data_IF_879313669872
#
_entry.id   IF_879313669872
#
_cell.length_a   1.000
_cell.length_b   1.000
_cell.length_c   1.000
_cell.angle_alpha   90.00
_cell.angle_beta   90.00
_cell.angle_gamma   90.00
#
_symmetry.space_group_name_H-M   'P 1'
#
loop_
_entity.id
_entity.type
_entity.pdbx_description
1 polymer ?
#
# COMPACT_ATOMS: atom_id res chain seq x y z
N UNK A 1 8.31 10.31 23.12
CA UNK A 1 8.86 11.88 22.57
C UNK A 1 8.40 12.26 21.03
N UNK A 2 7.32 11.79 21.02
CA UNK A 2 6.65 12.50 19.38
C UNK A 2 5.66 13.86 20.00
N UNK A 3 5.38 14.08 21.01
CA UNK A 3 3.69 15.16 20.76
C UNK A 3 4.38 16.38 20.91
N UNK A 4 5.90 16.44 21.38
CA UNK A 4 6.64 18.19 21.22
C UNK A 4 6.64 18.61 19.78
N UNK A 5 6.86 17.69 18.44
CA UNK A 5 6.51 18.35 17.74
C UNK A 5 5.72 18.62 16.82
N UNK A 6 4.75 18.31 17.15
CA UNK A 6 3.35 18.42 16.83
C UNK A 6 2.22 20.00 17.06
N UNK A 7 3.16 20.57 18.64
CA UNK A 7 2.41 21.64 19.00
C UNK A 7 3.19 22.98 18.87
N UNK A 8 4.39 22.56 18.90
CA UNK A 8 5.21 23.89 19.54
C UNK A 8 6.49 24.54 18.13
N UNK A 9 6.45 23.56 17.12
CA UNK A 9 7.67 23.85 16.09
C UNK A 9 7.29 23.73 14.47
N UNK A 10 7.20 24.96 14.06
CA UNK A 10 6.84 25.13 12.05
C UNK A 10 7.86 24.29 11.55
N UNK A 11 9.10 23.68 12.42
CA UNK A 11 9.41 22.48 11.42
C UNK A 11 9.63 21.40 12.24
N UNK A 12 9.30 20.21 11.36
CA UNK A 12 9.99 18.95 11.81
C UNK A 12 11.28 18.62 11.89
N UNK A 13 11.63 17.75 13.19
CA UNK A 13 13.17 17.75 13.40
C UNK A 13 13.63 17.37 11.63
N UNK A 14 14.40 17.63 11.09
CA UNK A 14 14.95 17.49 10.03
C UNK A 14 15.57 15.73 9.60
N UNK A 15 16.54 15.21 10.99
CA UNK A 15 16.56 14.03 11.19
C UNK A 15 15.73 12.85 11.00
N UNK A 16 14.29 13.06 11.19
CA UNK A 16 13.07 12.32 11.44
C UNK A 16 12.54 11.85 9.63
N UNK A 17 12.67 13.44 9.17
CA UNK A 17 12.09 12.95 7.44
C UNK A 17 12.17 12.01 7.31
N UNK A 18 13.50 11.43 7.05
CA UNK A 18 14.21 9.86 5.83
C UNK A 18 13.52 9.34 6.52
N UNK A 19 12.93 8.72 7.72
CA UNK A 19 12.31 8.01 8.40
C UNK A 19 11.13 7.88 8.14
N UNK A 20 10.53 9.17 8.60
CA UNK A 20 9.11 8.99 7.90
C UNK A 20 8.67 8.64 6.45
N UNK A 21 9.93 9.53 5.93
CA UNK A 21 9.50 9.53 4.11
C UNK A 21 9.79 7.57 3.90
N UNK A 22 10.34 6.80 4.49
CA UNK A 22 10.45 5.69 4.03
C UNK A 22 9.20 4.59 4.85
N UNK A 23 8.60 5.29 6.04
CA UNK A 23 7.28 4.73 6.28
C UNK A 23 6.13 4.89 5.77
N UNK A 24 5.98 6.29 5.37
CA UNK A 24 5.10 6.43 4.38
C UNK A 24 5.10 5.73 2.93
N UNK A 25 6.10 5.82 2.58
CA UNK A 25 6.43 5.18 0.98
C UNK A 25 6.64 6.59 -0.07
N UNK A 26 6.81 7.95 0.34
CA UNK A 26 6.68 9.08 -0.36
C UNK A 26 8.43 9.55 -0.30
N UNK A 27 8.60 10.46 -1.01
CA UNK A 27 9.97 11.21 -0.88
C UNK A 27 9.80 12.31 0.61
N UNK A 28 11.04 12.41 0.43
CA UNK A 28 11.01 13.77 1.52
C UNK A 28 10.36 15.16 1.07
N UNK A 29 10.53 15.20 -0.29
CA UNK A 29 9.91 16.38 -0.83
C UNK A 29 8.21 16.78 -0.93
N UNK A 30 7.84 15.66 -0.99
CA UNK A 30 6.17 15.23 -0.40
C UNK A 30 6.16 15.57 1.19
N UNK A 31 6.72 15.08 2.41
CA UNK A 31 6.57 15.35 2.87
C UNK A 31 6.82 16.72 3.56
N UNK A 32 7.88 17.57 2.96
CA UNK A 32 7.93 18.74 3.13
C UNK A 32 6.80 20.05 2.19
N UNK A 33 6.23 19.31 1.78
CA UNK A 33 5.10 20.16 0.93
C UNK A 33 5.64 20.80 -0.34
N UNK A 34 7.10 20.22 -1.07
CA UNK A 34 7.82 20.94 -2.10
C UNK A 34 7.04 20.08 -3.73
N UNK A 35 6.64 19.20 -3.31
CA UNK A 35 6.24 17.99 -4.47
C UNK A 35 5.08 17.84 -4.03
N UNK A 36 3.60 16.98 -5.21
CA UNK A 36 2.39 16.38 -4.68
C UNK A 36 3.29 15.25 -4.62
N UNK A 37 2.16 14.40 -3.54
CA UNK A 37 2.08 12.83 -3.80
C UNK A 37 2.13 11.89 -5.14
N UNK A 38 3.16 11.94 -5.75
CA UNK A 38 3.09 11.16 -7.13
C UNK A 38 2.62 10.20 -6.98
N UNK A 39 2.22 9.46 -5.89
CA UNK A 39 1.43 8.03 -5.83
C UNK A 39 1.28 7.74 -4.78
N UNK A 40 0.15 7.56 -3.93
CA UNK A 40 -0.26 6.47 -3.23
C UNK A 40 0.86 5.62 -3.49
N UNK A 41 1.54 5.42 -2.17
CA UNK A 41 2.45 4.37 -2.31
C UNK A 41 2.25 2.77 -2.67
N UNK A 42 2.57 2.28 -3.61
CA UNK A 42 1.79 1.04 -3.93
C UNK A 42 1.14 0.66 -4.22
N UNK A 43 -0.59 1.52 -4.53
CA UNK A 43 -1.66 1.55 -5.22
C UNK A 43 -1.09 1.87 -6.95
N UNK A 44 -0.29 1.03 -7.23
CA UNK A 44 0.25 1.30 -8.94
C UNK A 44 -1.19 1.13 -9.60
N UNK A 45 -2.04 1.40 -10.55
CA UNK A 45 -2.56 1.39 -11.56
C UNK A 45 -2.54 -0.04 -12.06
N UNK A 46 -2.76 -1.11 -10.74
CA UNK A 46 -2.69 -2.64 -10.95
C UNK A 46 -4.14 -2.73 -11.70
N UNK A 47 -4.14 -3.48 -13.02
CA UNK A 47 -4.86 -3.86 -13.15
C UNK A 47 -5.80 -5.20 -12.05
N UNK A 48 -4.82 -5.53 -11.69
CA UNK A 48 -5.01 -6.65 -10.44
C UNK A 48 -5.66 -5.78 -9.60
N UNK A 49 -5.27 -4.78 -9.54
CA UNK A 49 -6.48 -4.29 -8.23
C UNK A 49 -7.72 -3.68 -8.24
N UNK A 50 -8.09 -3.01 -9.59
CA UNK A 50 -9.18 -2.76 -10.22
C UNK A 50 -9.93 -3.82 -10.09
N UNK A 51 -9.66 -4.91 -10.24
CA UNK A 51 -10.31 -6.49 -10.65
C UNK A 51 -10.92 -6.58 -9.33
N UNK A 52 -9.61 -6.42 -8.68
CA UNK A 52 -10.14 -6.71 -6.64
C UNK A 52 -11.11 -5.71 -6.26
N UNK A 53 -11.25 -4.89 -6.64
CA UNK A 53 -12.17 -3.51 -6.07
C UNK A 53 -13.52 -3.88 -6.64
N UNK A 54 -13.85 -4.17 -8.19
CA UNK A 54 -15.02 -4.93 -8.55
C UNK A 54 -15.51 -6.28 -7.81
N UNK A 55 -14.49 -6.92 -7.33
CA UNK A 55 -14.76 -8.57 -6.55
C UNK A 55 -15.54 -8.27 -5.48
N UNK A 56 -14.71 -7.42 -4.51
CA UNK A 56 -15.67 -6.86 -3.49
C UNK A 56 -16.83 -6.46 -3.44
N UNK A 57 -17.20 -5.53 -4.84
CA UNK A 57 -19.02 -5.45 -4.76
C UNK A 57 -19.64 -6.35 -5.05
N UNK A 58 -19.03 -7.76 -5.58
CA UNK A 58 -20.06 -9.30 -6.13
C UNK A 58 -20.67 -9.81 -4.56
N UNK A 59 -21.81 -10.50 -4.68
CA UNK A 59 -22.38 -11.21 -3.41
C UNK A 59 -21.48 -12.40 -2.90
N UNK A 60 -22.18 -12.85 -1.30
CA UNK A 60 -21.09 -13.39 -0.56
C UNK A 60 -20.57 -14.84 -1.45
N UNK A 61 -21.44 -15.08 -2.00
CA UNK A 61 -21.62 -16.42 -2.91
C UNK A 61 -20.29 -16.92 -3.82
N UNK A 62 -20.54 -15.01 -4.98
CA UNK A 62 -19.35 -15.27 -6.18
C UNK A 62 -18.04 -14.45 -5.52
N UNK A 63 -18.17 -14.35 -4.40
CA UNK A 63 -16.45 -14.13 -4.07
C UNK A 63 -16.13 -15.10 -2.80
N UNK A 64 -16.27 -16.17 -2.59
CA UNK A 64 -15.97 -17.56 -2.08
C UNK A 64 -15.81 -18.09 -3.30
N UNK A 65 -16.45 -18.39 -4.32
CA UNK A 65 -16.44 -18.95 -5.58
C UNK A 65 -14.80 -18.58 -6.00
N UNK A 66 -14.86 -17.07 -6.29
CA UNK A 66 -13.47 -16.54 -6.95
C UNK A 66 -12.39 -16.83 -5.76
N UNK A 67 -12.53 -16.26 -4.63
CA UNK A 67 -11.46 -16.92 -3.60
C UNK A 67 -10.50 -18.64 -3.66
N UNK A 68 -11.81 -19.32 -3.61
CA UNK A 68 -11.24 -20.25 -4.23
C UNK A 68 -10.64 -20.91 -5.11
N UNK A 69 -10.97 -20.34 -6.80
CA UNK A 69 -10.35 -20.07 -7.90
C UNK A 69 -8.85 -19.94 -7.75
N UNK A 70 -8.55 -18.45 -6.67
CA UNK A 70 -7.50 -18.12 -6.75
C UNK A 70 -6.66 -19.05 -5.68
N UNK A 71 -7.15 -19.77 -5.17
CA UNK A 71 -6.45 -20.46 -3.92
C UNK A 71 -5.47 -21.34 -4.59
N UNK A 72 -6.70 -22.27 -5.22
CA UNK A 72 -6.20 -23.43 -6.40
C UNK A 72 -5.13 -23.07 -7.40
N UNK A 73 -5.14 -22.01 -7.99
CA UNK A 73 -4.11 -21.03 -8.75
C UNK A 73 -2.92 -21.41 -8.13
N UNK A 74 -2.69 -20.59 -6.63
CA UNK A 74 -1.68 -20.38 -6.20
C UNK A 74 -1.10 -21.73 -5.77
N UNK A 75 -2.03 -22.56 -5.27
CA UNK A 75 -1.24 -23.96 -4.97
C UNK A 75 -0.62 -24.73 -5.89
N UNK A 76 -1.11 -24.64 -6.97
CA UNK A 76 -0.80 -25.03 -8.26
C UNK A 76 0.88 -24.74 -8.79
N UNK A 77 1.16 -23.28 -8.73
CA UNK A 77 2.04 -22.77 -8.87
C UNK A 77 3.03 -22.97 -7.77
N UNK A 78 2.71 -23.09 -6.54
CA UNK A 78 3.68 -23.54 -5.68
C UNK A 78 3.88 -24.97 -5.95
N UNK A 79 3.65 -26.04 -6.03
CA UNK A 79 3.96 -27.10 -5.99
C UNK A 79 4.96 -27.34 -7.42
N UNK A 80 4.35 -26.55 -8.66
CA UNK A 80 5.28 -26.58 -9.94
C UNK A 80 7.01 -26.09 -9.69
N UNK A 81 7.10 -24.98 -8.21
CA UNK A 81 8.22 -24.26 -8.41
C UNK A 81 8.70 -25.09 -7.21
N UNK A 82 8.59 -25.86 -6.40
CA UNK A 82 8.46 -27.24 -5.20
C UNK A 82 9.43 -28.17 -5.99
N UNK A 83 9.14 -28.51 -7.60
CA UNK A 83 9.86 -29.82 -8.49
C UNK A 83 10.68 -29.25 -9.03
#
# INVERSE_FOLDING_TARGET
MIAYCEGESEHPPTHLIPALAKAFGVSADVLLGLDEPTGRGRVRDNPLWRRFMQIEKLGRGERKQIAQLLDKFIETVRLKRAQ
#
